data_IF_798603504896
#
_entry.id   IF_798603504896
#
_cell.length_a   1.000
_cell.length_b   1.000
_cell.length_c   1.000
_cell.angle_alpha   90.00
_cell.angle_beta   90.00
_cell.angle_gamma   90.00
#
_symmetry.space_group_name_H-M   'P 1'
#
loop_
_entity.id
_entity.type
_entity.pdbx_description
1 polymer ?
#
# COMPACT_ATOMS: atom_id res chain seq x y z
N UNK A 1 12.19 -4.16 -4.68
CA UNK A 1 11.93 -2.62 -5.19
C UNK A 1 12.50 -1.72 -3.64
N UNK A 2 13.61 -0.85 -4.44
CA UNK A 2 14.42 0.20 -3.21
C UNK A 2 13.99 1.49 -3.66
N UNK A 3 13.10 2.67 -2.51
CA UNK A 3 13.50 3.95 -3.56
C UNK A 3 14.56 4.89 -2.95
N UNK A 4 15.21 5.27 -4.16
CA UNK A 4 16.54 5.67 -3.80
C UNK A 4 16.11 7.36 -3.58
N UNK A 5 15.06 7.96 -4.41
CA UNK A 5 14.60 9.10 -4.29
C UNK A 5 13.49 9.86 -4.11
N UNK A 6 13.21 10.55 -3.76
CA UNK A 6 11.71 10.88 -3.73
C UNK A 6 11.70 12.39 -3.85
N UNK A 7 11.11 13.27 -5.21
CA UNK A 7 10.98 14.10 -5.82
C UNK A 7 9.57 14.49 -5.36
N UNK A 8 8.41 15.66 -4.70
CA UNK A 8 7.62 15.83 -4.60
C UNK A 8 7.50 17.29 -5.30
N UNK A 9 6.27 17.32 -6.28
CA UNK A 9 6.05 18.58 -6.95
C UNK A 9 4.85 19.41 -6.27
N UNK A 10 4.19 18.12 -5.86
CA UNK A 10 3.04 19.13 -4.93
C UNK A 10 2.19 18.21 -4.32
N UNK A 11 1.88 17.83 -2.96
CA UNK A 11 0.81 16.87 -2.93
C UNK A 11 1.10 17.30 -1.07
N UNK A 12 -0.32 17.43 -0.47
CA UNK A 12 -0.81 17.82 1.15
C UNK A 12 0.04 19.07 1.30
N UNK A 13 0.80 18.77 2.65
CA UNK A 13 1.99 19.97 2.49
C UNK A 13 2.81 20.43 2.23
N UNK A 14 3.44 19.34 1.12
CA UNK A 14 5.10 19.38 0.48
C UNK A 14 4.48 19.81 -0.60
N UNK A 15 5.74 21.01 -1.04
CA UNK A 15 6.12 21.51 -2.45
C UNK A 15 7.61 21.77 -2.94
N UNK A 16 7.79 21.14 -3.61
CA UNK A 16 9.34 21.18 -3.88
C UNK A 16 10.21 20.19 -3.18
N UNK A 17 9.46 19.14 -2.35
CA UNK A 17 10.70 18.61 -1.87
C UNK A 17 11.40 17.32 -2.13
N UNK A 18 12.37 17.48 -2.17
CA UNK A 18 13.40 16.37 -2.98
C UNK A 18 14.12 15.98 -1.78
N UNK A 19 13.85 14.69 -1.34
CA UNK A 19 15.49 13.53 -0.85
C UNK A 19 16.04 12.87 -1.60
N UNK A 20 17.35 12.57 -1.79
CA UNK A 20 17.77 12.43 -2.60
C UNK A 20 18.85 11.42 -2.08
N UNK A 21 19.72 10.70 -2.32
CA UNK A 21 20.71 9.54 -1.99
C UNK A 21 20.24 8.66 -0.68
N UNK A 22 18.97 7.97 -0.82
CA UNK A 22 17.87 7.19 0.46
C UNK A 22 19.01 5.85 0.47
N UNK A 23 19.47 5.70 1.59
CA UNK A 23 20.40 4.80 2.02
C UNK A 23 19.58 3.34 1.65
N UNK A 24 20.24 2.53 1.38
CA UNK A 24 20.33 0.67 1.11
C UNK A 24 19.71 0.24 2.13
N UNK A 25 20.04 0.72 3.19
CA UNK A 25 20.26 -0.04 4.62
C UNK A 25 18.72 0.61 5.25
N UNK A 26 19.32 2.07 5.63
CA UNK A 26 17.89 2.49 6.58
C UNK A 26 18.38 4.25 6.30
N UNK A 27 16.80 4.47 6.41
CA UNK A 27 16.71 6.21 6.34
C UNK A 27 15.70 6.44 7.15
N UNK A 28 15.75 7.81 8.35
CA UNK A 28 15.09 8.17 9.53
C UNK A 28 15.40 9.28 8.82
N UNK A 29 13.92 9.72 8.93
CA UNK A 29 12.70 10.59 8.52
C UNK A 29 12.31 10.94 9.98
N UNK A 30 13.00 12.34 10.36
CA UNK A 30 12.29 12.89 12.07
C UNK A 30 11.91 14.05 11.66
N UNK A 31 10.97 14.89 12.73
CA UNK A 31 10.16 15.71 13.16
C UNK A 31 9.11 16.28 13.91
N UNK A 32 8.91 17.45 14.39
CA UNK A 32 7.78 17.47 15.55
C UNK A 32 6.76 16.78 15.17
N UNK A 33 5.26 16.96 15.71
CA UNK A 33 4.43 16.29 15.09
C UNK A 33 3.66 17.08 13.81
N UNK A 34 2.88 17.28 12.78
CA UNK A 34 2.07 17.71 11.84
C UNK A 34 3.50 18.04 10.90
N UNK A 35 4.73 17.73 11.10
CA UNK A 35 5.86 17.93 9.71
C UNK A 35 5.44 17.55 8.54
N UNK A 36 4.37 16.79 8.37
CA UNK A 36 3.84 16.14 7.13
C UNK A 36 5.04 14.85 7.02
N UNK A 37 5.35 14.06 7.88
CA UNK A 37 6.17 12.66 7.71
C UNK A 37 4.67 11.80 7.28
N UNK A 38 3.93 11.23 7.68
CA UNK A 38 2.68 10.49 7.65
C UNK A 38 2.76 11.16 6.09
N UNK A 39 2.65 12.58 5.68
CA UNK A 39 2.08 12.80 4.07
C UNK A 39 3.73 12.50 3.53
N UNK A 40 4.27 12.59 3.31
CA UNK A 40 5.47 11.63 2.73
C UNK A 40 5.09 10.30 2.84
N UNK A 41 4.47 9.56 3.56
CA UNK A 41 4.46 7.98 3.20
C UNK A 41 3.21 7.85 2.63
N UNK A 42 2.32 8.66 2.60
CA UNK A 42 1.40 8.83 1.53
C UNK A 42 1.72 9.35 0.51
N UNK A 43 2.23 9.78 0.39
CA UNK A 43 3.07 10.00 -1.17
C UNK A 43 3.62 9.90 -1.67
N UNK A 44 4.27 8.17 -1.10
CA UNK A 44 5.03 7.43 -1.92
C UNK A 44 4.34 6.15 -2.19
N UNK A 45 2.84 5.76 -1.28
CA UNK A 45 1.56 5.14 -1.75
C UNK A 45 0.83 5.63 -2.63
N UNK A 46 0.97 7.03 -3.42
CA UNK A 46 0.13 7.53 -4.01
C UNK A 46 0.85 7.63 -5.79
N UNK A 47 2.41 7.41 -5.79
CA UNK A 47 2.83 7.21 -6.95
C UNK A 47 3.02 6.04 -6.96
N UNK A 48 2.90 5.01 -6.45
CA UNK A 48 2.71 3.58 -7.03
C UNK A 48 1.39 3.03 -6.92
N UNK A 49 0.39 3.33 -6.13
CA UNK A 49 -1.30 2.68 -6.16
C UNK A 49 -1.89 4.09 -6.88
N UNK A 50 -1.51 5.27 -6.85
CA UNK A 50 -2.42 6.11 -7.44
C UNK A 50 -2.87 7.33 -6.41
N UNK A 51 -3.71 7.88 -6.98
CA UNK A 51 -4.66 9.06 -5.90
C UNK A 51 -5.96 8.75 -6.16
N UNK A 52 -6.33 7.64 -5.12
CA UNK A 52 -7.61 7.34 -4.97
C UNK A 52 -8.67 8.31 -4.19
N UNK A 53 -10.12 8.41 -4.37
CA UNK A 53 -10.98 9.41 -3.65
C UNK A 53 -10.37 10.22 -2.87
N UNK A 54 -9.96 8.98 -1.87
CA UNK A 54 -9.49 9.70 -0.52
C UNK A 54 -8.19 9.98 -0.22
N UNK A 55 -7.53 10.01 -0.72
CA UNK A 55 -5.99 10.64 -1.22
C UNK A 55 -6.11 11.89 -1.73
N UNK A 56 -6.92 12.25 -2.82
CA UNK A 56 -7.32 13.42 -3.23
C UNK A 56 -7.77 14.24 -2.12
N UNK A 57 -9.24 13.48 -1.83
CA UNK A 57 -9.94 14.94 -0.65
C UNK A 57 -9.08 15.63 0.58
N UNK A 58 -7.88 14.77 0.94
CA UNK A 58 -7.15 15.13 1.99
C UNK A 58 -5.93 15.31 1.53
N UNK A 59 -5.74 15.60 0.47
CA UNK A 59 -3.71 15.99 0.10
C UNK A 59 -3.87 16.71 -1.45
N UNK A 60 -4.99 16.66 -2.02
CA UNK A 60 -5.16 17.96 -3.25
C UNK A 60 -6.39 18.91 -2.96
N UNK A 61 -6.02 19.68 -3.92
CA UNK A 61 -4.92 20.31 -3.91
C UNK A 61 -3.82 20.74 -3.09
N UNK A 62 -2.83 20.81 -3.21
CA UNK A 62 -1.18 20.75 -2.51
C UNK A 62 -1.66 22.48 -1.77
N UNK A 63 -1.68 22.27 -0.18
CA UNK A 63 -1.57 23.00 0.69
C UNK A 63 -0.55 24.14 -0.02
N UNK A 64 0.49 24.51 0.07
CA UNK A 64 1.61 25.38 -0.42
C UNK A 64 1.60 25.76 -1.96
N UNK A 65 0.87 24.85 -3.10
CA UNK A 65 0.62 25.12 -4.42
C UNK A 65 2.03 24.01 -4.98
N UNK A 66 1.90 24.51 -6.26
CA UNK A 66 2.92 22.84 -6.85
C UNK A 66 2.12 22.38 -7.74
N UNK A 67 2.54 21.11 -8.61
CA UNK A 67 1.71 20.49 -9.29
C UNK A 67 1.48 19.09 -8.16
N UNK A 68 -0.23 18.94 -8.67
CA UNK A 68 -0.47 17.76 -7.76
C UNK A 68 0.52 16.48 -8.62
N UNK A 69 1.35 15.73 -7.84
CA UNK A 69 2.34 14.64 -7.92
C UNK A 69 3.62 14.68 -7.82
N UNK A 70 4.59 13.80 -8.12
CA UNK A 70 5.89 14.13 -8.17
C UNK A 70 6.31 12.62 -8.82
N UNK A 71 7.43 12.12 -8.25
CA UNK A 71 8.41 10.93 -8.73
C UNK A 71 9.09 10.31 -7.99
N UNK A 72 9.32 9.15 -8.01
CA UNK A 72 10.09 8.05 -7.43
C UNK A 72 11.13 7.64 -8.44
N UNK A 73 12.07 8.09 -7.96
CA UNK A 73 13.61 6.89 -8.56
C UNK A 73 13.69 5.66 -7.67
N UNK A 74 13.73 4.41 -7.88
CA UNK A 74 13.32 3.23 -8.13
C UNK A 74 14.29 1.86 -7.98
N UNK A 75 14.73 1.69 -7.59
CA UNK A 75 15.81 0.29 -8.24
C UNK A 75 15.08 -1.13 -7.72
N UNK A 76 15.57 -2.06 -8.73
CA UNK A 76 15.36 -3.38 -8.22
C UNK A 76 16.74 -4.76 -8.50
N UNK A 77 16.42 -5.56 -9.42
CA UNK A 77 17.40 -7.09 -9.90
C UNK A 77 17.27 -6.32 -11.37
N UNK A 78 16.00 -5.78 -11.64
CA UNK A 78 15.89 -5.44 -13.50
C UNK A 78 16.73 -3.97 -14.00
N UNK A 79 17.23 -3.14 -12.68
CA UNK A 79 17.99 -1.94 -13.19
C UNK A 79 17.27 -0.48 -12.00
N UNK A 80 17.45 0.63 -12.56
CA UNK A 80 17.15 1.80 -12.22
C UNK A 80 15.72 2.20 -12.68
N UNK A 81 14.57 3.11 -12.20
CA UNK A 81 13.61 3.27 -12.75
C UNK A 81 12.96 4.65 -12.63
N UNK A 82 12.18 5.94 -13.20
CA UNK A 82 12.08 6.25 -12.27
C UNK A 82 10.14 6.36 -12.49
N UNK A 83 9.29 6.48 -11.93
CA UNK A 83 8.26 6.38 -11.69
C UNK A 83 7.54 7.53 -11.56
N UNK A 84 6.80 8.86 -12.86
CA UNK A 84 6.07 9.54 -12.26
C UNK A 84 4.61 9.60 -11.76
N UNK A 85 4.21 10.10 -11.32
CA UNK A 85 2.80 9.87 -11.47
C UNK A 85 2.16 11.70 -11.03
N UNK A 86 1.36 12.24 -11.90
CA UNK A 86 0.77 13.59 -12.16
C UNK A 86 -0.65 13.18 -11.27
N UNK A 87 -1.16 13.91 -10.27
CA UNK A 87 -2.85 13.64 -9.75
C UNK A 87 -3.28 14.82 -10.53
N UNK A 88 -4.58 14.13 -10.52
CA UNK A 88 -5.38 15.18 -11.09
C UNK A 88 -6.62 15.67 -10.01
N UNK A 89 -6.86 16.54 -10.42
CA UNK A 89 -7.75 17.20 -9.69
C UNK A 89 -9.32 16.79 -9.77
N UNK A 90 -9.23 16.37 -10.63
CA UNK A 90 -10.95 15.62 -10.99
C UNK A 90 -11.45 14.89 -9.85
N UNK A 91 -12.62 15.01 -10.05
CA UNK A 91 -13.67 14.51 -9.01
C UNK A 91 -14.13 12.70 -9.46
N UNK A 92 -13.27 12.21 -10.62
CA UNK A 92 -13.91 11.11 -11.36
C UNK A 92 -13.38 9.82 -10.25
N UNK A 93 -14.02 8.78 -9.74
CA UNK A 93 -13.66 8.23 -9.08
C UNK A 93 -12.22 7.13 -9.27
N UNK A 94 -12.33 7.25 -10.73
CA UNK A 94 -11.24 6.41 -11.44
C UNK A 94 -9.96 6.44 -11.93
N UNK A 95 -9.79 8.13 -11.58
CA UNK A 95 -8.76 8.71 -12.02
C UNK A 95 -7.72 8.42 -10.83
N UNK A 96 -6.94 7.38 -11.03
CA UNK A 96 -5.48 7.27 -10.46
C UNK A 96 -4.52 8.05 -10.84
N UNK A 97 -4.92 9.00 -11.70
CA UNK A 97 -3.37 10.13 -12.10
C UNK A 97 -3.05 9.68 -13.05
N UNK A 98 -2.38 10.37 -14.06
CA UNK A 98 -1.23 9.39 -15.03
C UNK A 98 -0.07 9.14 -14.70
N UNK A 99 0.31 8.04 -15.08
CA UNK A 99 1.56 7.48 -14.42
C UNK A 99 2.67 7.35 -15.48
N UNK A 100 3.81 8.03 -15.23
CA UNK A 100 4.38 7.48 -16.87
C UNK A 100 6.00 6.69 -16.01
N UNK A 101 6.38 5.80 -16.73
CA UNK A 101 7.98 5.13 -15.99
C UNK A 101 9.16 5.09 -16.92
N UNK A 102 9.79 5.34 -16.78
CA UNK A 102 11.52 5.90 -17.29
C UNK A 102 12.54 4.85 -16.95
N UNK A 103 13.15 4.19 -17.94
CA UNK A 103 14.32 3.08 -17.24
C UNK A 103 15.84 4.42 -17.24
N UNK A 104 16.62 3.75 -17.02
CA UNK A 104 18.23 4.46 -16.31
C UNK A 104 18.63 4.91 -17.83
N UNK A 105 18.45 4.53 -19.19
CA UNK A 105 18.08 5.42 -20.33
C UNK A 105 17.19 6.12 -20.73
N UNK A 106 16.57 6.66 -20.00
CA UNK A 106 15.61 7.47 -20.23
C UNK A 106 14.92 6.71 -21.11
N UNK A 107 14.03 5.87 -21.54
CA UNK A 107 13.24 5.10 -22.49
C UNK A 107 11.81 4.64 -21.63
N UNK A 108 10.85 5.39 -22.05
CA UNK A 108 9.77 4.92 -21.38
C UNK A 108 9.28 3.64 -21.60
N UNK A 109 8.80 3.37 -20.64
CA UNK A 109 8.18 1.90 -19.84
C UNK A 109 6.77 1.93 -20.33
N UNK A 110 6.27 0.86 -20.60
CA UNK A 110 4.52 0.93 -20.50
C UNK A 110 4.20 0.97 -19.20
N UNK A 111 3.01 1.61 -18.39
CA UNK A 111 2.37 2.05 -17.53
C UNK A 111 2.26 0.93 -16.51
N UNK A 112 1.67 -0.79 -17.33
CA UNK A 112 1.57 -2.21 -16.77
C UNK A 112 2.42 -2.40 -16.32
N UNK A 113 3.95 -2.23 -16.57
CA UNK A 113 5.15 -2.49 -15.71
C UNK A 113 5.84 -1.90 -14.52
N UNK A 114 4.56 -0.75 -14.06
CA UNK A 114 4.50 -0.88 -12.59
C UNK A 114 4.45 -2.21 -11.63
N UNK A 115 3.46 -2.88 -12.13
CA UNK A 115 2.85 -3.98 -11.47
C UNK A 115 4.04 -5.02 -11.22
N UNK A 116 4.77 -5.34 -12.32
CA UNK A 116 6.19 -5.68 -12.57
C UNK A 116 6.96 -5.79 -11.29
N UNK A 117 7.25 -3.91 -11.57
CA UNK A 117 8.01 -3.40 -10.33
C UNK A 117 7.78 -3.58 -9.16
N UNK A 118 6.98 -3.90 -8.85
CA UNK A 118 5.98 -4.45 -7.63
C UNK A 118 6.15 -5.66 -7.17
N UNK A 119 6.58 -6.46 -7.80
CA UNK A 119 6.46 -7.54 -7.79
C UNK A 119 4.69 -8.45 -7.50
N UNK A 120 4.33 -7.49 -8.20
CA UNK A 120 2.15 -8.18 -8.16
C UNK A 120 2.25 -7.61 -6.81
N UNK A 121 2.68 -7.15 -5.41
CA UNK A 121 2.33 -6.48 -4.41
C UNK A 121 1.20 -5.27 -4.65
N UNK A 122 0.07 -5.88 -4.05
CA UNK A 122 -1.00 -4.91 -4.36
C UNK A 122 -1.01 -4.17 -3.38
N UNK A 123 -2.02 -2.33 -3.37
CA UNK A 123 -2.07 -1.74 -2.30
C UNK A 123 -2.50 -2.30 -0.89
N UNK A 124 -3.29 -2.86 -0.69
CA UNK A 124 -3.80 -3.38 0.66
C UNK A 124 -2.50 -4.40 1.20
N UNK A 125 -1.64 -5.28 0.74
CA UNK A 125 -0.22 -6.06 1.15
C UNK A 125 -0.06 -5.08 1.22
N UNK A 126 0.74 -4.15 0.41
CA UNK A 126 1.94 -2.92 0.43
C UNK A 126 1.77 -2.20 1.94
N UNK A 127 0.19 -1.90 2.67
CA UNK A 127 0.34 -0.72 3.12
C UNK A 127 0.02 -1.50 4.54
N UNK A 128 0.27 -2.62 4.91
CA UNK A 128 -0.19 -3.89 5.87
C UNK A 128 1.23 -3.95 6.21
N UNK A 129 2.23 -4.26 5.08
CA UNK A 129 3.12 -4.95 5.34
C UNK A 129 4.42 -4.12 5.32
N UNK A 130 4.82 -3.10 4.52
CA UNK A 130 5.72 -1.86 4.06
C UNK A 130 5.50 -1.09 4.70
N UNK A 131 4.34 -0.96 4.61
CA UNK A 131 3.87 0.89 4.76
C UNK A 131 3.02 1.04 5.89
N UNK A 132 2.88 0.64 7.17
CA UNK A 132 2.54 0.27 8.05
C UNK A 132 3.01 1.73 9.46
N UNK A 133 1.86 2.36 9.60
CA UNK A 133 1.76 3.66 10.26
C UNK A 133 1.10 3.11 11.59
N UNK A 134 1.27 4.30 12.72
CA UNK A 134 0.70 4.22 13.97
C UNK A 134 -0.69 3.97 14.26
N UNK A 135 -1.21 4.00 12.91
CA UNK A 135 -2.95 3.63 13.49
C UNK A 135 -2.91 1.97 12.85
N UNK A 136 -2.47 1.30 12.17
CA UNK A 136 -2.15 0.28 12.15
C UNK A 136 -2.00 -0.55 13.37
N UNK A 137 -0.59 -0.32 13.70
CA UNK A 137 0.13 -0.88 14.69
C UNK A 137 -1.25 -0.88 16.35
N UNK A 138 -1.48 -0.07 16.43
CA UNK A 138 -2.69 0.36 17.46
C UNK A 138 -4.00 -0.77 17.30
N UNK A 139 -4.49 -0.85 15.65
CA UNK A 139 -5.44 -1.76 15.25
C UNK A 139 -4.75 -3.38 15.87
N UNK A 140 -3.95 -3.57 15.34
CA UNK A 140 -3.16 -4.58 15.75
C UNK A 140 -3.00 -5.08 17.25
N UNK A 141 -2.67 -4.19 17.86
CA UNK A 141 -2.55 -3.69 19.65
C UNK A 141 -4.04 -4.08 20.08
N UNK A 142 -5.21 -3.79 19.45
CA UNK A 142 -6.51 -4.29 20.02
C UNK A 142 -7.28 -4.99 19.73
N UNK A 143 -6.05 -6.42 18.78
CA UNK A 143 -6.88 -7.80 18.26
C UNK A 143 -6.48 -8.31 19.37
N UNK A 144 -7.35 -9.24 19.57
CA UNK A 144 -7.74 -10.48 20.45
C UNK A 144 -6.28 -12.06 20.00
N UNK A 145 -6.00 -12.56 20.64
CA UNK A 145 -4.63 -13.07 20.14
C UNK A 145 -5.09 -14.03 18.85
N UNK A 146 -6.44 -14.28 18.54
CA UNK A 146 -7.00 -15.31 17.22
C UNK A 146 -6.79 -14.46 16.49
N UNK A 147 -7.33 -13.22 16.26
CA UNK A 147 -7.16 -12.09 15.19
C UNK A 147 -6.19 -11.52 14.72
N UNK A 148 -5.04 -11.56 15.89
CA UNK A 148 -4.02 -10.43 15.40
C UNK A 148 -2.86 -12.15 14.70
N UNK A 149 -2.98 -13.28 15.62
CA UNK A 149 -2.40 -14.28 14.29
C UNK A 149 -2.81 -14.83 13.25
N UNK A 150 -4.61 -14.35 12.86
CA UNK A 150 -4.70 -14.66 11.69
C UNK A 150 -4.42 -13.27 10.46
N UNK A 151 -4.21 -12.44 11.07
CA UNK A 151 -3.77 -11.24 10.43
C UNK A 151 -2.59 -11.14 10.20
N UNK A 152 -1.59 -11.51 11.05
CA UNK A 152 -0.08 -12.33 10.52
C UNK A 152 0.28 -13.10 9.94
N UNK A 153 -0.42 -14.17 9.84
CA UNK A 153 -0.88 -15.53 9.01
C UNK A 153 -1.10 -14.95 7.68
N UNK A 154 -1.85 -13.95 7.14
CA UNK A 154 -2.50 -13.45 5.75
C UNK A 154 -1.20 -12.33 5.33
N UNK A 155 -0.90 -11.80 6.27
CA UNK A 155 0.62 -11.27 5.69
C UNK A 155 1.52 -11.66 5.64
N UNK A 156 2.13 -13.06 6.13
CA UNK A 156 3.07 -13.89 5.81
C UNK A 156 2.95 -15.20 4.35
N UNK A 157 1.59 -15.17 4.49
CA UNK A 157 1.48 -16.88 3.80
C UNK A 157 1.19 -16.37 2.01
N UNK A 158 0.88 -14.76 1.64
CA UNK A 158 1.01 -14.71 0.66
C UNK A 158 -0.48 -15.10 -0.19
N UNK A 159 -0.95 -16.02 0.47
CA UNK A 159 -2.55 -17.05 0.20
C UNK A 159 -3.41 -15.61 0.36
N UNK A 160 -3.29 -15.07 -0.89
CA UNK A 160 -4.45 -14.27 -1.40
C UNK A 160 -6.05 -14.30 -1.24
N UNK A 161 -6.59 -14.28 0.40
CA UNK A 161 -7.99 -14.23 0.30
C UNK A 161 -8.57 -15.27 1.47
N UNK A 162 -7.83 -16.28 1.90
CA UNK A 162 -8.44 -17.38 2.11
C UNK A 162 -8.06 -17.07 3.88
N UNK A 163 -8.86 -16.71 4.36
CA UNK A 163 -8.84 -16.93 6.07
C UNK A 163 -8.58 -17.98 6.70
N UNK A 164 -7.95 -18.77 7.35
CA UNK A 164 -7.52 -19.93 8.09
C UNK A 164 -8.97 -20.31 8.97
N UNK A 165 -8.93 -19.05 9.84
CA UNK A 165 -10.24 -18.66 10.11
C UNK A 165 -11.40 -19.16 10.07
N UNK A 166 -11.88 -18.47 8.87
CA UNK A 166 -13.14 -18.44 7.84
C UNK A 166 -12.95 -19.81 7.45
N UNK A 167 -11.90 -20.48 7.14
CA UNK A 167 -12.01 -22.31 6.70
C UNK A 167 -12.04 -23.14 7.54
N UNK A 168 -11.77 -22.60 8.92
CA UNK A 168 -11.95 -23.27 9.92
C UNK A 168 -13.66 -23.34 10.67
N UNK A 169 -13.64 -22.22 10.49
CA UNK A 169 -15.53 -21.87 10.48
C UNK A 169 -16.48 -22.70 9.56
N UNK A 170 -16.13 -22.43 8.37
CA UNK A 170 -16.83 -23.20 7.01
C UNK A 170 -16.84 -25.08 7.58
N UNK A 171 -15.82 -25.40 7.96
CA UNK A 171 -15.30 -26.66 8.19
C UNK A 171 -16.51 -26.91 9.61
N UNK A 172 -15.86 -26.47 10.63
CA UNK A 172 -16.86 -26.55 11.77
C UNK A 172 -18.26 -26.38 11.21
N UNK A 173 -19.13 -25.35 10.59
CA UNK A 173 -19.99 -25.94 10.10
C UNK A 173 -21.09 -26.52 9.43
N UNK A 174 -19.75 -26.91 8.78
CA UNK A 174 -19.81 -28.56 7.66
C UNK A 174 -19.93 -29.66 8.60
N UNK A 175 -19.21 -29.57 9.62
CA UNK A 175 -19.10 -30.53 10.68
C UNK A 175 -20.81 -30.79 11.18
N UNK A 176 -21.24 -29.68 11.97
CA UNK A 176 -22.24 -29.76 12.65
C UNK A 176 -23.52 -30.09 11.69
N UNK A 177 -23.33 -29.16 10.32
CA UNK A 177 -24.67 -29.68 9.68
C UNK A 177 -24.70 -31.41 9.17
N UNK A 178 -23.69 -32.20 9.04
CA UNK A 178 -23.58 -33.59 8.84
C UNK A 178 -23.61 -33.96 10.05
N UNK A 179 -23.65 -33.35 11.06
CA UNK A 179 -24.43 -34.51 12.64
C UNK A 179 -25.28 -34.14 12.73
N UNK A 180 -25.83 -33.24 12.44
CA UNK A 180 -27.20 -32.81 12.38
C UNK A 180 -28.08 -33.77 11.31
N UNK A 181 -27.69 -34.07 10.65
CA UNK A 181 -28.72 -35.01 8.88
C UNK A 181 -28.47 -36.47 9.16
N UNK A 182 -27.20 -36.87 10.45
CA UNK A 182 -27.57 -37.96 10.79
C UNK A 182 -29.29 -38.36 11.61
N UNK A 183 -29.94 -38.82 10.93
CA UNK A 183 -31.19 -39.65 12.58
C UNK A 183 -31.54 -40.73 12.52
N UNK A 184 -29.35 -41.48 12.82
CA UNK A 184 -29.65 -42.89 13.46
C UNK A 184 -29.17 -43.07 14.50
N UNK A 185 -29.73 -42.32 15.85
CA UNK A 185 -29.30 -43.39 16.62
C UNK A 185 -30.10 -43.17 18.06
N UNK A 186 -31.44 -44.03 18.20
CA UNK A 186 -32.10 -44.09 19.22
C UNK A 186 -31.08 -44.61 20.64
N UNK A 187 -31.41 -43.52 21.88
CA UNK A 187 -30.86 -44.06 22.61
C UNK A 187 -31.45 -44.93 23.61
N UNK A 188 -31.08 -45.77 23.97
CA UNK A 188 -31.42 -46.96 24.98
C UNK A 188 -30.90 -46.05 26.16
#
# INVERSE_FOLDING_TARGET
MRVKTIDIDGFGVWNGLKLEDLSDHATVVYGPNEAGKTTLMQFVRAVLYGFTPERRKRYLPPVNGGRPGGRLQVTNEFGSFVVHRQGSVTDLPEDKGLVQIVDDRGEPREASQLEGLMAGIDEPTYSNVFAVGLKEIQELGSLDGTAAADYLYRLTSGLDRVSLVDVIREVEAARERLLASDPAVPSQ
#
